data_IF_727383520806
#
_entry.id   IF_727383520806
#
_cell.length_a   1.000
_cell.length_b   1.000
_cell.length_c   1.000
_cell.angle_alpha   90.00
_cell.angle_beta   90.00
_cell.angle_gamma   90.00
#
_symmetry.space_group_name_H-M   'P 1'
#
loop_
_entity.id
_entity.type
_entity.pdbx_description
1 polymer ?
#
# COMPACT_ATOMS: atom_id res chain seq x y z
N UNK A 1 -5.70 4.84 -15.47
CA UNK A 1 -7.02 5.57 -14.73
C UNK A 1 -8.17 4.38 -14.53
N UNK A 2 -8.19 3.31 -15.20
CA UNK A 2 -9.04 2.32 -15.14
C UNK A 2 -8.65 1.57 -13.93
N UNK A 3 -7.25 1.46 -14.00
CA UNK A 3 -7.11 -0.01 -12.67
C UNK A 3 -7.23 0.72 -11.46
N UNK A 4 -6.87 1.93 -11.06
CA UNK A 4 -7.05 2.84 -10.12
C UNK A 4 -8.49 3.46 -9.40
N UNK A 5 -9.45 3.23 -10.42
CA UNK A 5 -10.60 3.73 -10.10
C UNK A 5 -11.20 1.88 -9.97
N UNK A 6 -11.06 0.66 -10.16
CA UNK A 6 -11.36 -0.51 -10.17
C UNK A 6 -11.01 -0.48 -8.90
N UNK A 7 -9.63 -0.44 -8.18
CA UNK A 7 -9.03 -0.70 -6.82
C UNK A 7 -10.41 0.19 -6.05
N UNK A 8 -10.37 1.37 -5.93
CA UNK A 8 -11.06 2.38 -5.28
C UNK A 8 -12.63 2.00 -5.30
N UNK A 9 -13.05 1.26 -6.06
CA UNK A 9 -14.47 0.73 -6.25
C UNK A 9 -14.88 -0.35 -5.19
N UNK A 10 -13.99 -1.31 -5.81
CA UNK A 10 -13.22 -2.60 -4.93
C UNK A 10 -13.66 -2.71 -3.06
N UNK A 11 -12.41 -1.90 -2.70
CA UNK A 11 -11.47 -2.06 -1.38
C UNK A 11 -13.17 -1.73 -0.76
N UNK A 12 -14.11 -0.58 -0.88
CA UNK A 12 -14.82 -0.46 0.29
C UNK A 12 -16.01 -1.50 -0.03
N UNK A 13 -16.32 -2.18 -1.23
CA UNK A 13 -17.28 -3.36 -1.08
C UNK A 13 -16.34 -4.22 -0.27
N UNK A 14 -15.34 -4.86 -0.46
CA UNK A 14 -14.48 -6.07 0.20
C UNK A 14 -14.81 -5.59 1.92
N UNK A 15 -14.79 -4.44 2.40
CA UNK A 15 -15.12 -4.54 4.16
C UNK A 15 -16.34 -4.05 4.07
N UNK A 16 -17.22 -4.19 3.24
CA UNK A 16 -18.85 -4.54 3.88
C UNK A 16 -19.47 -5.52 4.78
N UNK A 17 -18.69 -6.89 4.59
CA UNK A 17 -18.98 -7.72 5.41
C UNK A 17 -18.86 -7.42 6.89
N UNK A 18 -17.81 -7.17 7.19
CA UNK A 18 -17.00 -6.93 8.82
C UNK A 18 -15.91 -7.94 8.53
N UNK A 19 -15.36 -8.42 7.66
CA UNK A 19 -14.23 -9.22 7.37
C UNK A 19 -12.64 -8.07 7.14
N UNK A 20 -11.52 -8.39 7.54
CA UNK A 20 -10.73 -7.66 7.24
C UNK A 20 -10.62 -8.15 5.25
N UNK A 21 -10.10 -7.16 4.79
CA UNK A 21 -9.75 -6.88 3.33
C UNK A 21 -8.07 -6.80 3.33
N UNK A 22 -7.70 -7.76 2.77
CA UNK A 22 -5.92 -7.59 2.25
C UNK A 22 -6.27 -7.71 0.65
N UNK A 23 -5.47 -5.68 0.31
CA UNK A 23 -5.51 -5.88 -0.80
C UNK A 23 -3.69 -6.00 -1.35
N UNK A 24 -3.55 -6.73 -2.45
CA UNK A 24 -1.82 -6.78 -2.75
C UNK A 24 -1.31 -5.28 -3.38
N UNK A 25 -1.91 -4.50 -3.59
CA UNK A 25 -1.60 -3.09 -4.10
C UNK A 25 -2.42 -1.91 -3.10
N UNK A 26 -1.46 -0.81 -3.03
CA UNK A 26 -2.61 0.10 -2.35
C UNK A 26 -2.76 0.87 -3.53
N UNK A 27 -3.91 1.81 -3.19
CA UNK A 27 -3.99 2.67 -4.47
C UNK A 27 -2.77 3.58 -5.09
N UNK A 28 -1.73 3.54 -3.94
CA UNK A 28 -0.38 4.63 -4.19
C UNK A 28 0.18 3.53 -5.11
N UNK A 29 0.35 2.37 -5.15
CA UNK A 29 1.03 1.71 -5.92
C UNK A 29 0.94 2.00 -7.87
N UNK A 30 -0.79 1.83 -7.63
CA UNK A 30 -1.05 2.05 -8.88
C UNK A 30 -1.40 3.39 -9.28
N UNK A 31 -0.77 4.75 -8.47
CA UNK A 31 -0.98 5.57 -9.29
C UNK A 31 0.50 5.64 -9.38
N UNK A 32 1.81 5.09 -9.14
CA UNK A 32 3.19 5.41 -9.59
C UNK A 32 2.86 4.71 -11.69
N UNK A 33 2.18 3.97 -11.56
CA UNK A 33 2.07 3.45 -12.63
C UNK A 33 1.45 4.93 -13.59
N UNK A 34 0.59 5.33 -13.17
CA UNK A 34 0.44 6.65 -13.58
C UNK A 34 1.12 7.26 -13.66
N UNK A 35 2.05 7.87 -13.26
CA UNK A 35 3.03 8.98 -12.83
C UNK A 35 3.90 8.82 -13.67
N UNK A 36 4.20 7.57 -13.81
CA UNK A 36 4.72 6.72 -14.97
C UNK A 36 5.22 7.01 -16.58
N UNK A 37 3.94 6.98 -16.37
CA UNK A 37 3.27 7.25 -17.71
C UNK A 37 2.67 8.60 -18.49
N UNK A 38 2.74 10.18 -17.22
CA UNK A 38 1.81 10.84 -17.11
C UNK A 38 2.09 11.90 -16.93
N UNK A 39 3.28 11.33 -15.98
CA UNK A 39 3.66 12.17 -14.78
C UNK A 39 2.49 12.86 -12.95
N UNK A 40 3.51 13.34 -12.11
CA UNK A 40 1.92 13.60 -10.97
C UNK A 40 1.14 14.40 -11.53
N UNK A 41 0.20 14.20 -10.76
CA UNK A 41 -1.35 15.02 -10.98
C UNK A 41 -1.54 15.46 -9.52
N UNK A 42 -1.08 16.75 -9.22
CA UNK A 42 -1.52 17.39 -7.89
C UNK A 42 -3.36 17.38 -7.27
N UNK A 43 -3.90 17.23 -8.11
CA UNK A 43 -5.41 17.40 -7.65
C UNK A 43 -5.40 15.34 -7.10
N UNK A 44 -5.29 14.89 -7.84
CA UNK A 44 -5.41 13.52 -7.72
C UNK A 44 -4.60 12.82 -6.48
N UNK A 45 -3.30 13.57 -6.40
CA UNK A 45 -2.23 13.35 -5.25
C UNK A 45 -2.94 13.93 -3.53
N UNK A 46 -3.86 14.92 -3.81
CA UNK A 46 -4.30 15.49 -2.64
C UNK A 46 -5.71 14.57 -2.24
N UNK A 47 -6.31 13.76 -2.94
CA UNK A 47 -7.27 13.12 -2.89
C UNK A 47 -6.63 11.74 -2.52
N UNK A 48 -6.09 10.93 -2.71
CA UNK A 48 -5.18 10.12 -2.64
C UNK A 48 -4.36 10.04 -0.90
N UNK A 49 -3.72 11.25 -0.57
CA UNK A 49 -3.25 11.35 0.32
C UNK A 49 -4.27 10.57 1.70
N UNK A 50 -4.85 11.70 0.88
CA UNK A 50 -6.80 11.27 2.07
C UNK A 50 -7.03 10.07 2.07
N UNK A 51 -6.87 8.85 0.62
CA UNK A 51 -7.39 7.67 0.98
C UNK A 51 -7.09 6.64 1.40
N UNK A 52 -5.22 7.38 1.45
CA UNK A 52 -4.08 6.22 1.83
C UNK A 52 -4.76 6.25 3.57
N UNK A 53 -4.98 7.13 4.25
CA UNK A 53 -5.49 6.99 5.57
C UNK A 53 -7.29 5.90 5.92
N UNK A 54 -7.62 5.48 4.67
CA UNK A 54 -8.69 4.92 5.40
C UNK A 54 -7.88 3.10 5.59
N UNK A 55 -6.58 2.94 4.86
CA UNK A 55 -5.89 1.81 5.19
C UNK A 55 -5.41 1.64 7.05
N UNK A 56 -5.83 0.80 7.47
CA UNK A 56 -5.19 -0.01 9.01
C UNK A 56 -4.16 -0.05 9.23
N UNK A 57 -3.58 -0.84 8.30
CA UNK A 57 -1.98 -0.78 7.86
C UNK A 57 -1.67 -1.10 6.88
N UNK A 58 -0.21 -0.60 6.32
CA UNK A 58 0.38 -0.67 5.35
C UNK A 58 1.63 -1.40 5.15
N UNK A 59 1.46 -2.11 4.58
CA UNK A 59 2.86 -3.08 4.55
C UNK A 59 4.04 -2.91 3.19
N UNK A 60 5.30 -2.18 3.04
CA UNK A 60 5.86 -1.79 2.45
C UNK A 60 7.12 -3.33 2.39
N UNK A 61 6.91 -3.79 1.06
CA UNK A 61 8.05 -5.01 0.32
C UNK A 61 9.06 -3.94 -0.07
N UNK A 62 10.19 -4.38 0.02
CA UNK A 62 11.39 -3.59 -1.09
C UNK A 62 11.60 -4.77 -1.89
N UNK A 63 12.19 -4.24 -3.01
CA UNK A 63 12.36 -5.13 -4.44
C UNK A 63 13.26 -6.05 -3.88
N UNK A 64 13.02 -7.27 -4.90
CA UNK A 64 13.61 -8.12 -4.24
C UNK A 64 14.88 -8.19 -5.51
N UNK A 65 16.13 -8.87 -4.54
CA UNK A 65 17.19 -8.67 -5.82
C UNK A 65 17.17 -10.18 -6.47
N UNK A 66 16.13 -11.09 -6.38
CA UNK A 66 16.46 -12.34 -6.95
C UNK A 66 15.54 -12.07 -8.46
N UNK A 67 15.71 -13.22 -9.15
CA UNK A 67 15.26 -13.39 -10.25
C UNK A 67 13.82 -13.41 -10.33
N UNK A 68 12.95 -12.69 -11.22
CA UNK A 68 11.66 -12.99 -11.32
C UNK A 68 11.38 -13.80 -12.23
N UNK A 69 10.85 -14.95 -11.26
CA UNK A 69 10.18 -16.08 -12.20
C UNK A 69 8.82 -15.36 -12.70
N UNK A 70 9.02 -15.62 -14.54
CA UNK A 70 8.18 -15.25 -15.58
C UNK A 70 6.79 -16.03 -15.25
N UNK A 71 5.53 -14.86 -14.76
CA UNK A 71 4.14 -15.63 -14.52
C UNK A 71 3.52 -15.29 -15.91
N UNK A 72 4.05 -14.45 -16.90
CA UNK A 72 2.83 -14.52 -18.00
C UNK A 72 2.59 -12.58 -17.95
N UNK A 73 2.23 -12.39 -16.62
CA UNK A 73 1.26 -11.02 -16.70
C UNK A 73 2.47 -10.15 -15.51
N UNK A 74 3.58 -10.61 -15.01
CA UNK A 74 4.18 -9.23 -14.22
C UNK A 74 5.41 -8.69 -15.55
N UNK A 75 5.57 -7.83 -15.49
CA UNK A 75 6.96 -6.88 -16.70
C UNK A 75 7.83 -7.92 -15.74
N UNK A 76 8.85 -8.51 -16.93
CA UNK A 76 10.29 -8.82 -16.69
C UNK A 76 11.22 -7.70 -16.79
N UNK A 77 10.78 -6.51 -16.91
CA UNK A 77 11.59 -5.70 -17.40
C UNK A 77 12.15 -4.61 -15.29
N UNK A 78 13.25 -5.39 -15.16
CA UNK A 78 13.64 -5.06 -14.04
C UNK A 78 13.99 -3.54 -13.92
N UNK A 79 14.23 -2.58 -15.34
CA UNK A 79 14.49 -1.03 -14.65
C UNK A 79 13.09 -0.85 -14.79
N UNK A 80 11.67 -1.11 -15.33
CA UNK A 80 10.73 -0.70 -15.14
C UNK A 80 10.13 -0.90 -13.71
N UNK A 81 10.50 -2.20 -13.33
CA UNK A 81 9.87 -2.10 -11.82
C UNK A 81 10.64 -1.55 -10.73
N UNK A 82 12.43 -1.27 -11.13
CA UNK A 82 12.98 -0.12 -10.15
C UNK A 82 12.26 1.05 -10.51
N UNK A 83 11.78 1.71 -11.21
CA UNK A 83 11.15 2.92 -11.81
C UNK A 83 9.85 3.44 -10.81
N UNK A 84 9.26 1.95 -10.73
CA UNK A 84 8.34 2.41 -10.10
C UNK A 84 8.45 2.11 -8.77
N UNK A 85 8.94 1.43 -8.51
CA UNK A 85 9.66 1.67 -6.73
C UNK A 85 10.43 3.08 -6.51
N UNK A 86 11.06 3.82 -7.51
CA UNK A 86 11.65 4.81 -7.29
C UNK A 86 10.11 5.99 -6.87
N UNK A 87 9.38 5.68 -7.96
CA UNK A 87 8.21 6.66 -7.71
C UNK A 87 7.75 6.17 -6.53
N UNK A 88 7.14 5.22 -6.26
CA UNK A 88 7.09 5.38 -5.10
C UNK A 88 7.52 5.34 -3.59
N UNK A 89 8.82 5.46 -3.53
CA UNK A 89 9.85 6.10 -2.59
C UNK A 89 9.92 7.82 -2.78
N UNK A 90 9.63 8.50 -4.61
CA UNK A 90 9.66 9.91 -4.30
C UNK A 90 8.55 10.29 -3.70
N UNK A 91 7.03 9.76 -4.26
CA UNK A 91 5.85 10.25 -3.50
C UNK A 91 5.65 9.55 -2.02
N UNK A 92 6.51 9.17 -1.69
CA UNK A 92 6.12 8.69 0.49
C UNK A 92 7.48 9.80 0.89
N UNK A 93 8.52 10.39 0.21
CA UNK A 93 9.14 11.59 0.82
C UNK A 93 8.17 12.87 0.80
N UNK A 94 7.41 12.93 0.06
CA UNK A 94 6.87 14.43 -0.60
C UNK A 94 5.69 14.40 1.37
N UNK A 95 5.84 15.86 1.58
CA UNK A 95 5.22 16.20 2.42
C UNK A 95 3.87 16.12 2.50
N UNK A 96 3.05 16.16 1.80
CA UNK A 96 1.88 15.62 1.32
C UNK A 96 1.61 14.05 1.99
N UNK A 97 2.78 13.42 1.72
CA UNK A 97 2.88 11.93 2.40
C UNK A 97 3.00 11.48 3.11
N UNK A 98 4.08 13.01 4.03
CA UNK A 98 4.50 12.71 5.61
C UNK A 98 3.45 11.27 6.34
N UNK A 99 2.46 11.75 6.35
CA UNK A 99 1.47 11.12 7.73
C UNK A 99 1.07 8.90 7.15
N UNK A 100 1.44 9.04 5.77
CA UNK A 100 1.25 7.92 5.39
C UNK A 100 2.65 7.18 5.41
N UNK A 101 4.09 7.49 5.02
CA UNK A 101 5.05 7.19 5.37
C UNK A 101 5.42 6.40 6.74
N UNK A 102 4.74 7.02 7.44
CA UNK A 102 4.92 7.05 9.39
C UNK A 102 4.42 5.70 9.28
N UNK A 103 3.23 5.28 8.96
CA UNK A 103 2.50 4.57 9.11
C UNK A 103 2.78 2.81 8.39
N UNK A 104 4.11 3.09 7.32
CA UNK A 104 4.06 1.74 6.29
C UNK A 104 5.49 0.83 7.16
N UNK A 105 4.89 0.02 7.54
CA UNK A 105 5.51 -1.24 8.02
C UNK A 105 6.68 -1.97 6.86
N UNK A 106 7.81 -1.43 7.04
CA UNK A 106 9.07 -2.27 5.49
C UNK A 106 9.54 -3.82 6.26
N UNK A 107 8.83 -4.65 5.17
CA UNK A 107 9.57 -6.24 5.07
C UNK A 107 10.86 -6.37 5.02
N UNK A 108 11.60 -5.93 5.78
CA UNK A 108 13.26 -5.48 4.97
C UNK A 108 14.10 -6.77 6.14
N UNK A 109 14.53 -7.25 5.60
CA UNK A 109 15.74 -8.17 6.08
C UNK A 109 14.80 -9.43 6.55
N UNK A 110 14.13 -9.87 6.55
CA UNK A 110 13.31 -10.98 7.46
C UNK A 110 12.98 -12.31 6.14
N UNK A 111 13.17 -13.38 6.75
CA UNK A 111 12.54 -14.70 5.84
C UNK A 111 10.93 -14.46 5.26
N UNK A 112 10.30 -14.24 3.93
CA UNK A 112 9.24 -14.20 3.73
C UNK A 112 8.43 -14.70 4.64
N UNK A 113 8.75 -15.84 5.54
CA UNK A 113 7.52 -16.70 6.42
C UNK A 113 7.33 -16.24 7.62
N UNK A 114 8.20 -15.31 8.20
CA UNK A 114 8.30 -13.99 8.98
C UNK A 114 7.19 -12.69 8.32
N UNK A 115 7.32 -12.61 7.01
CA UNK A 115 6.40 -11.31 7.08
C UNK A 115 4.75 -11.47 7.33
N UNK A 116 4.16 -12.53 7.17
CA UNK A 116 2.84 -12.55 7.30
C UNK A 116 2.83 -12.93 8.64
N UNK A 117 3.11 -13.74 9.55
CA UNK A 117 3.49 -13.33 10.99
C UNK A 117 3.36 -12.25 11.66
N UNK A 118 4.66 -11.17 11.45
CA UNK A 118 4.82 -9.81 11.52
C UNK A 118 3.67 -8.75 11.01
N UNK A 119 2.93 -9.23 9.60
CA UNK A 119 1.85 -8.15 9.45
C UNK A 119 0.99 -8.91 10.28
N UNK A 120 0.07 -9.85 10.69
CA UNK A 120 -0.95 -10.80 11.38
C UNK A 120 -0.94 -10.17 12.74
N UNK A 121 0.38 -10.03 13.08
CA UNK A 121 1.05 -9.62 14.80
C UNK A 121 0.59 -7.87 14.44
N UNK A 122 0.81 -7.39 13.86
CA UNK A 122 0.53 -5.81 13.44
C UNK A 122 -0.85 -5.40 13.57
N UNK A 123 -1.81 -6.09 12.21
CA UNK A 123 -3.35 -6.08 12.45
C UNK A 123 -3.65 -6.12 13.62
N UNK A 124 -3.90 -7.47 14.39
CA UNK A 124 -4.41 -7.64 15.56
C UNK A 124 -4.05 -6.54 16.93
N UNK A 125 -2.93 -5.77 16.47
CA UNK A 125 -2.14 -4.84 17.42
C UNK A 125 -3.15 -3.44 16.99
N UNK A 126 -3.26 -3.51 16.22
CA UNK A 126 -4.11 -2.14 15.32
C UNK A 126 -5.57 -1.75 16.00
N UNK A 127 -6.21 -3.75 15.77
CA UNK A 127 -7.30 -4.20 16.18
C UNK A 127 -8.14 -3.64 17.83
N UNK A 128 -6.82 -3.94 18.52
CA UNK A 128 -7.23 -3.90 20.38
C UNK A 128 -6.56 -2.35 20.04
N UNK A 129 -5.97 -1.66 19.64
CA UNK A 129 -6.36 -0.62 20.05
C UNK A 129 -7.52 0.61 19.52
N UNK A 130 -8.10 -0.21 18.29
CA UNK A 130 -9.15 0.66 18.00
C UNK A 130 -10.46 0.08 19.17
N UNK A 131 -10.45 -0.72 19.38
CA UNK A 131 -11.49 -1.93 20.29
C UNK A 131 -11.56 -1.06 21.73
N UNK A 132 -10.04 -0.31 22.50
CA UNK A 132 -9.93 -0.20 23.89
C UNK A 132 -10.27 1.47 23.71
N UNK A 133 -10.49 2.10 22.82
CA UNK A 133 -10.38 3.75 21.98
C UNK A 133 -11.83 3.93 22.48
N UNK A 134 -12.87 2.82 21.52
CA UNK A 134 -14.36 2.97 21.69
C UNK A 134 -15.12 2.13 23.11
N UNK A 135 -14.11 1.81 23.67
CA UNK A 135 -14.70 1.43 24.86
C UNK A 135 -14.42 2.45 26.29
N UNK A 136 -13.38 3.86 26.02
CA UNK A 136 -13.05 4.22 26.52
C UNK A 136 -14.51 5.51 26.70
N UNK A 137 -15.00 5.66 25.58
CA UNK A 137 -16.01 6.67 24.81
C UNK A 137 -17.59 7.05 25.63
N UNK A 138 -17.88 5.82 26.24
CA UNK A 138 -18.66 5.18 27.18
C UNK A 138 -18.66 5.79 28.75
#
# INVERSE_FOLDING_TARGET
>A
LWILHTQIAAEPEAGRNGAHAVCDRSVLDNYCYLVNKFGRQAQLEQWLSWWMKTYDLLAGIPPFAEEITPDGFRSEDRAFQRRIHELLNELLADPLFADVRERVVWLDGAERRQWAERIVEQALSADRTVRTAHKSTR
#
